data_IF_085657759539
#
_entry.id   IF_085657759539
#
_cell.length_a   1.000
_cell.length_b   1.000
_cell.length_c   1.000
_cell.angle_alpha   90.00
_cell.angle_beta   90.00
_cell.angle_gamma   90.00
#
_symmetry.space_group_name_H-M   'P 1'
#
loop_
_entity.id
_entity.type
_entity.pdbx_description
1 polymer ?
#
# COMPACT_ATOMS: atom_id res chain seq x y z
N UNK A 1 27.21 -26.29 -21.65
CA UNK A 1 26.38 -26.72 -21.04
C UNK A 1 26.09 -25.81 -20.02
N UNK A 2 24.66 -24.98 -20.14
CA UNK A 2 24.12 -24.31 -19.45
C UNK A 2 23.22 -24.88 -17.90
N UNK A 3 24.37 -24.89 -16.67
CA UNK A 3 22.82 -25.45 -15.95
C UNK A 3 21.79 -24.47 -15.70
N UNK A 4 20.85 -24.98 -15.65
CA UNK A 4 19.76 -24.22 -15.07
C UNK A 4 19.69 -24.41 -13.58
N UNK A 5 19.64 -23.32 -13.26
CA UNK A 5 19.19 -23.52 -11.22
C UNK A 5 17.63 -24.25 -11.12
N UNK A 6 18.03 -25.67 -9.95
CA UNK A 6 16.90 -26.17 -10.10
C UNK A 6 16.15 -26.23 -8.71
N UNK A 7 16.54 -24.97 -8.46
CA UNK A 7 15.49 -24.65 -6.90
C UNK A 7 15.23 -23.25 -7.01
N UNK A 8 14.02 -22.91 -7.15
CA UNK A 8 13.49 -21.49 -7.83
C UNK A 8 12.61 -21.31 -6.35
N UNK A 9 12.61 -19.63 -5.62
CA UNK A 9 12.09 -19.57 -4.83
C UNK A 9 10.20 -19.92 -4.90
N UNK A 10 9.95 -20.07 -3.82
CA UNK A 10 7.96 -20.17 -4.09
C UNK A 10 7.38 -18.89 -4.38
N UNK A 11 8.26 -17.87 -3.90
CA UNK A 11 7.71 -16.13 -4.04
C UNK A 11 8.18 -15.54 -5.17
N UNK A 12 7.32 -14.81 -5.99
CA UNK A 12 8.58 -13.82 -6.76
C UNK A 12 8.18 -12.35 -5.97
N UNK A 13 9.48 -11.75 -6.04
CA UNK A 13 9.19 -10.43 -5.35
C UNK A 13 8.73 -9.27 -6.98
N UNK A 14 7.71 -8.49 -6.30
CA UNK A 14 6.83 -7.93 -7.85
C UNK A 14 6.95 -6.55 -7.90
N UNK A 15 7.72 -5.70 -6.77
CA UNK A 15 8.15 -4.67 -6.45
C UNK A 15 8.78 -4.11 -5.03
N UNK A 16 9.79 -3.52 -4.84
CA UNK A 16 10.40 -3.18 -3.67
C UNK A 16 10.62 -1.38 -4.24
N UNK A 17 10.10 -0.65 -3.07
CA UNK A 17 10.30 0.49 -2.37
C UNK A 17 10.66 1.22 -1.22
N UNK A 18 11.68 2.06 -1.21
CA UNK A 18 12.03 2.69 0.36
C UNK A 18 10.90 4.02 0.26
N UNK A 19 10.40 3.74 1.07
CA UNK A 19 9.51 5.68 1.94
C UNK A 19 9.86 6.06 2.52
N UNK A 20 9.79 7.76 2.17
CA UNK A 20 10.34 8.79 2.64
C UNK A 20 9.90 8.66 4.54
N UNK A 21 8.20 8.57 4.33
CA UNK A 21 7.99 8.25 5.64
C UNK A 21 7.36 7.28 6.41
N UNK A 22 7.88 6.91 7.75
CA UNK A 22 7.50 5.57 8.40
C UNK A 22 5.88 5.31 8.25
N UNK A 23 5.59 4.12 7.75
CA UNK A 23 3.87 3.61 7.87
C UNK A 23 3.75 2.62 9.06
N UNK A 24 2.34 3.59 9.45
CA UNK A 24 1.84 3.16 10.66
C UNK A 24 0.35 2.47 10.22
N UNK A 25 0.31 1.92 9.60
CA UNK A 25 -1.69 1.25 8.74
C UNK A 25 -0.98 0.52 7.52
N UNK A 26 -1.42 -0.51 7.63
CA UNK A 26 -1.93 -0.89 5.65
C UNK A 26 -2.82 -1.86 5.69
N UNK A 27 -3.52 -1.95 4.54
CA UNK A 27 -4.40 -2.79 4.47
C UNK A 27 -4.61 -2.96 2.98
N UNK A 28 -4.80 -4.39 2.77
CA UNK A 28 -4.87 -4.64 0.91
C UNK A 28 -6.16 -4.36 0.95
N UNK A 29 -6.45 -3.97 -0.44
CA UNK A 29 -7.61 -4.06 -1.08
C UNK A 29 -8.56 -5.65 -0.90
N UNK A 30 -9.32 -5.90 -0.73
CA UNK A 30 -10.58 -7.56 -0.58
C UNK A 30 -10.47 -7.84 -2.03
N UNK A 31 -10.33 -6.86 -2.79
CA UNK A 31 -11.20 -6.73 -4.50
C UNK A 31 -9.85 -6.93 -5.60
N UNK A 32 -8.86 -6.19 -5.10
CA UNK A 32 -7.99 -5.59 -6.05
C UNK A 32 -6.63 -5.97 -6.03
N UNK A 33 -5.80 -5.07 -6.78
CA UNK A 33 -4.19 -5.09 -6.97
C UNK A 33 -3.49 -4.11 -6.15
N UNK A 34 -4.47 -3.46 -5.05
CA UNK A 34 -4.21 -2.59 -4.40
C UNK A 34 -3.53 -2.12 -3.01
N UNK A 35 -3.03 -1.88 -2.43
CA UNK A 35 -2.68 -1.48 -0.74
C UNK A 35 -2.92 -0.10 -0.61
N UNK A 36 -3.64 0.13 0.37
CA UNK A 36 -3.31 1.33 1.16
C UNK A 36 -3.00 1.74 2.53
N UNK A 37 -2.36 2.54 2.50
CA UNK A 37 -0.80 2.91 3.37
C UNK A 37 -1.43 4.16 4.17
N UNK A 38 -0.70 4.02 5.36
CA UNK A 38 -1.00 5.74 6.23
C UNK A 38 0.03 5.46 6.88
N UNK A 39 0.67 6.94 6.66
CA UNK A 39 2.51 7.24 7.21
C UNK A 39 1.91 8.36 8.74
N UNK A 40 3.23 8.21 9.15
CA UNK A 40 3.07 9.38 10.22
C UNK A 40 3.26 10.55 10.13
N UNK A 41 2.99 11.03 8.85
CA UNK A 41 2.89 12.39 8.38
C UNK A 41 1.46 12.54 8.14
N UNK A 42 0.46 11.82 8.68
CA UNK A 42 -1.10 11.70 8.58
C UNK A 42 -1.54 11.64 6.94
N UNK A 43 -0.45 11.30 6.13
CA UNK A 43 -1.33 11.29 4.74
C UNK A 43 -1.66 9.80 4.74
N UNK A 44 -2.30 9.39 3.66
CA UNK A 44 -2.76 8.30 3.24
C UNK A 44 -2.66 8.38 1.67
N UNK A 45 -1.97 6.94 1.32
CA UNK A 45 -1.14 6.79 0.27
C UNK A 45 -2.17 5.57 -0.57
N UNK A 46 -1.81 5.25 -1.86
CA UNK A 46 -2.61 4.05 -2.52
C UNK A 46 -1.75 3.62 -3.42
N UNK A 47 -1.32 2.26 -3.12
CA UNK A 47 -0.46 1.85 -4.41
C UNK A 47 -0.79 1.02 -5.30
N UNK A 48 -0.45 0.42 -6.18
CA UNK A 48 -0.40 -1.12 -7.05
C UNK A 48 0.13 -1.99 -6.79
N UNK A 49 0.12 -3.25 -6.91
CA UNK A 49 1.21 -3.83 -6.56
C UNK A 49 2.28 -4.29 -7.52
N UNK A 50 2.26 -3.83 -8.52
CA UNK A 50 3.05 -4.24 -9.76
C UNK A 50 3.48 -3.24 -9.78
N UNK A 51 5.05 -3.37 -9.48
CA UNK A 51 6.31 -2.23 -9.02
C UNK A 51 6.06 -1.30 -8.32
N UNK A 52 4.74 -1.47 -7.18
CA UNK A 52 4.66 -0.55 -6.02
C UNK A 52 3.96 0.66 -6.66
N UNK A 53 3.59 0.58 -7.99
CA UNK A 53 3.51 2.17 -8.11
C UNK A 53 2.25 2.74 -7.32
N UNK A 54 2.87 4.24 -7.00
CA UNK A 54 1.78 5.23 -6.29
C UNK A 54 0.61 5.82 -7.36
N UNK A 55 -0.50 5.15 -7.40
CA UNK A 55 -2.26 5.47 -7.93
C UNK A 55 -2.26 7.11 -7.15
N UNK A 56 -2.30 7.32 -6.09
CA UNK A 56 -2.78 8.39 -5.32
C UNK A 56 -2.05 8.66 -3.78
N UNK A 57 -1.77 10.02 -3.63
CA UNK A 57 -1.45 10.44 -2.04
C UNK A 57 -2.90 11.55 -1.48
N UNK A 58 -3.16 11.49 -0.86
CA UNK A 58 -3.87 12.08 -0.21
C UNK A 58 -3.33 12.63 1.50
N UNK A 59 -2.95 13.80 1.47
CA UNK A 59 -2.13 14.91 2.83
C UNK A 59 -3.16 15.14 3.64
N UNK A 60 -2.75 15.30 5.05
CA UNK A 60 -3.72 16.23 5.88
C UNK A 60 -4.17 17.73 5.18
N UNK A 61 -5.00 18.47 5.54
CA UNK A 61 -5.86 19.60 5.16
C UNK A 61 -6.52 19.82 5.94
N UNK A 62 -7.08 21.61 6.08
CA UNK A 62 -8.09 21.68 6.86
C UNK A 62 -9.22 21.21 6.97
N UNK A 63 -9.60 20.74 6.92
CA UNK A 63 -10.94 19.56 6.61
C UNK A 63 -10.98 17.99 7.36
N UNK A 64 -8.96 17.99 7.43
CA UNK A 64 -8.65 16.45 7.38
C UNK A 64 -8.21 16.76 9.09
N UNK A 65 -8.48 15.44 10.00
CA UNK A 65 -7.37 15.17 10.67
C UNK A 65 -6.02 14.69 10.61
N UNK A 66 -5.01 15.47 11.30
CA UNK A 66 -3.58 15.55 11.07
C UNK A 66 -2.64 14.15 11.30
N UNK A 67 -3.54 13.13 12.12
CA UNK A 67 -3.59 12.06 12.41
C UNK A 67 -4.19 11.21 12.07
N UNK A 68 -3.74 9.68 11.59
CA UNK A 68 -4.56 8.70 11.05
C UNK A 68 -4.39 7.53 11.65
N UNK A 69 -5.35 6.94 12.42
CA UNK A 69 -5.62 5.81 13.71
C UNK A 69 -5.99 4.77 12.79
N UNK A 70 -6.70 4.59 12.07
CA UNK A 70 -7.20 3.19 11.08
C UNK A 70 -7.03 3.57 9.59
N UNK A 71 -7.26 2.83 8.90
CA UNK A 71 -7.86 1.90 8.01
C UNK A 71 -8.66 0.53 7.38
N UNK A 72 -9.52 0.95 6.76
CA UNK A 72 -10.96 0.20 6.38
C UNK A 72 -11.06 -0.23 4.74
N UNK A 73 -10.78 -1.14 4.34
CA UNK A 73 -11.64 -1.18 2.82
C UNK A 73 -13.20 -1.52 3.30
N UNK A 74 -14.17 -0.91 2.58
CA UNK A 74 -15.52 -1.74 2.21
C UNK A 74 -15.32 -2.84 1.65
N UNK A 75 -15.77 -4.12 2.20
CA UNK A 75 -15.99 -5.08 1.11
C UNK A 75 -15.90 -5.80 0.00
N UNK A 76 -16.13 -4.74 -0.93
CA UNK A 76 -16.21 -4.71 -2.30
C UNK A 76 -15.36 -3.98 -2.89
N UNK A 77 -14.40 -3.41 -2.01
CA UNK A 77 -13.37 -2.92 -2.54
C UNK A 77 -13.54 -1.01 -3.43
N UNK A 78 -14.53 -1.02 -3.41
CA UNK A 78 -14.69 0.28 -3.90
C UNK A 78 -14.44 1.66 -2.80
N UNK A 79 -14.80 1.34 -1.33
CA UNK A 79 -13.88 2.48 -0.59
C UNK A 79 -13.36 2.13 0.34
N UNK A 80 -12.45 3.54 0.39
CA UNK A 80 -11.65 3.50 1.42
C UNK A 80 -12.40 4.16 3.04
N UNK A 81 -12.47 3.95 4.54
CA UNK A 81 -12.78 4.71 5.25
C UNK A 81 -11.22 4.71 5.60
N UNK A 82 -11.32 5.91 6.59
CA UNK A 82 -10.05 6.60 7.41
C UNK A 82 -10.40 6.81 8.66
N UNK A 83 -9.74 7.18 10.13
CA UNK A 83 -10.13 7.66 11.15
C UNK A 83 -8.40 8.09 11.44
#
# INVERSE_FOLDING_TARGET
MLRFPTCFPSFRVVGEKQLPQEIIFLVWSPKRDLIALANTAGEVLLHRLASFHRVWSFPPNENTGKEVTCLAWRPDGKQLTVS
#
